data_IF_341442418167
#
_entry.id   IF_341442418167
#
_cell.length_a   1.000
_cell.length_b   1.000
_cell.length_c   1.000
_cell.angle_alpha   90.00
_cell.angle_beta   90.00
_cell.angle_gamma   90.00
#
_symmetry.space_group_name_H-M   'P 1'
#
loop_
_entity.id
_entity.type
_entity.pdbx_description
1 polymer ?
#
# COMPACT_ATOMS: atom_id res chain seq x y z
N UNK A 1 -2.21 -16.93 -7.59
CA UNK A 1 -2.82 -17.09 -5.88
C UNK A 1 -1.50 -17.86 -4.85
N UNK A 2 -0.74 -18.54 -5.50
CA UNK A 2 0.22 -19.32 -4.43
C UNK A 2 0.96 -18.48 -3.94
N UNK A 3 1.61 -17.35 -4.65
CA UNK A 3 3.04 -16.60 -4.15
C UNK A 3 2.54 -15.40 -3.07
N UNK A 4 0.77 -15.26 -3.17
CA UNK A 4 0.26 -14.47 -2.14
C UNK A 4 0.22 -15.13 -1.07
N UNK A 5 -0.41 -16.08 -1.36
CA UNK A 5 -0.68 -17.05 0.26
C UNK A 5 0.38 -17.43 1.08
N UNK A 6 1.84 -17.83 0.13
CA UNK A 6 2.81 -18.79 0.15
C UNK A 6 3.64 -18.07 0.61
N UNK A 7 4.27 -16.50 0.59
CA UNK A 7 5.27 -15.57 0.31
C UNK A 7 5.68 -15.26 2.42
N UNK A 8 6.71 -15.74 2.53
CA UNK A 8 7.38 -15.84 3.52
C UNK A 8 6.63 -16.91 5.15
N UNK A 9 6.00 -18.00 3.93
CA UNK A 9 5.56 -18.69 4.89
C UNK A 9 6.28 -19.64 5.73
N UNK A 10 7.76 -20.10 5.30
CA UNK A 10 9.02 -20.18 6.21
C UNK A 10 9.20 -19.82 7.26
N UNK A 11 9.27 -18.44 7.15
CA UNK A 11 9.32 -17.66 8.69
C UNK A 11 8.39 -17.55 9.36
N UNK A 12 6.58 -18.28 9.43
CA UNK A 12 5.91 -18.36 10.08
C UNK A 12 5.83 -19.77 10.90
N UNK A 13 6.77 -19.49 12.12
CA UNK A 13 6.99 -20.57 12.83
C UNK A 13 5.42 -21.02 13.38
N UNK A 14 4.54 -20.67 14.11
CA UNK A 14 3.29 -20.95 14.44
C UNK A 14 2.81 -21.86 13.60
N UNK A 15 2.48 -21.22 12.54
CA UNK A 15 1.98 -22.13 11.33
C UNK A 15 2.71 -23.39 11.12
N UNK A 16 3.96 -23.28 10.97
CA UNK A 16 4.74 -24.59 10.59
C UNK A 16 4.57 -25.69 11.75
N UNK A 17 4.84 -25.25 13.04
CA UNK A 17 4.48 -26.07 14.09
C UNK A 17 2.92 -26.51 13.92
N UNK A 18 2.01 -25.83 13.89
CA UNK A 18 0.33 -26.59 13.14
C UNK A 18 0.20 -27.57 12.34
N UNK A 19 1.51 -27.04 11.14
CA UNK A 19 1.13 -27.71 9.86
C UNK A 19 2.08 -29.57 10.07
N UNK A 20 2.90 -29.41 11.47
CA UNK A 20 3.99 -30.69 11.48
C UNK A 20 2.86 -31.12 12.60
N UNK A 21 2.23 -30.96 13.19
CA UNK A 21 0.79 -31.74 14.06
C UNK A 21 -0.30 -32.27 12.78
N UNK A 22 -0.48 -31.74 12.34
CA UNK A 22 -1.19 -32.12 11.22
C UNK A 22 -1.13 -33.32 10.30
N UNK A 23 0.39 -33.13 10.44
CA UNK A 23 1.35 -34.15 9.53
C UNK A 23 1.42 -35.66 9.94
N UNK A 24 1.86 -35.44 11.54
CA UNK A 24 1.44 -36.57 12.50
C UNK A 24 0.29 -37.19 12.48
N UNK A 25 -1.04 -36.16 12.30
CA UNK A 25 -2.28 -36.84 12.11
C UNK A 25 -2.43 -37.28 11.23
N UNK A 26 -2.56 -36.63 9.98
CA UNK A 26 -2.47 -37.92 8.81
C UNK A 26 -1.55 -39.50 8.81
N UNK A 27 -0.50 -38.87 8.66
CA UNK A 27 0.51 -40.32 9.14
C UNK A 27 -0.57 -40.87 10.45
N UNK A 28 -1.00 -41.31 11.52
CA UNK A 28 -1.55 -42.06 12.47
C UNK A 28 -2.89 -42.20 11.48
N UNK A 29 -4.10 -41.01 11.22
CA UNK A 29 -5.18 -41.72 10.57
C UNK A 29 -5.00 -42.76 9.25
N UNK A 30 -4.32 -42.72 8.73
CA UNK A 30 -3.49 -43.81 7.06
C UNK A 30 -3.36 -44.87 7.52
N UNK A 31 -2.10 -45.05 9.33
CA UNK A 31 -1.37 -45.89 9.41
C UNK A 31 -0.06 -46.37 8.52
N UNK A 32 0.48 -45.34 7.90
CA UNK A 32 1.88 -45.36 6.85
C UNK A 32 2.58 -44.64 7.02
N UNK A 33 4.41 -44.92 7.10
CA UNK A 33 5.67 -44.96 7.59
C UNK A 33 5.14 -43.24 7.38
N UNK A 34 5.10 -42.50 6.65
CA UNK A 34 5.63 -41.48 6.48
C UNK A 34 3.93 -40.32 6.23
N UNK A 35 4.61 -39.20 6.10
CA UNK A 35 3.53 -38.21 6.15
C UNK A 35 4.04 -36.74 5.75
N UNK A 36 4.06 -36.44 5.01
CA UNK A 36 4.08 -34.81 4.25
C UNK A 36 3.41 -33.97 3.89
N UNK A 37 3.60 -32.44 4.23
CA UNK A 37 2.61 -31.31 3.87
C UNK A 37 3.51 -30.82 2.80
N UNK A 38 3.36 -30.27 1.90
CA UNK A 38 4.27 -29.23 1.11
C UNK A 38 3.38 -28.16 0.08
N UNK A 39 4.29 -26.87 -0.51
CA UNK A 39 3.64 -26.41 -1.35
C UNK A 39 3.92 -26.22 -2.83
N UNK A 40 3.81 -26.33 -3.77
CA UNK A 40 4.24 -26.49 -5.34
C UNK A 40 4.26 -25.19 -5.50
N UNK A 41 6.08 -25.10 -5.95
CA UNK A 41 6.18 -23.74 -7.17
C UNK A 41 6.36 -23.99 -8.55
N UNK A 42 6.78 -22.61 -8.95
CA UNK A 42 7.24 -23.09 -10.65
C UNK A 42 8.19 -24.67 -11.00
N UNK A 43 9.29 -24.60 -10.12
CA UNK A 43 10.37 -25.48 -10.14
C UNK A 43 10.74 -26.23 -9.56
N UNK A 44 10.04 -26.16 -8.07
CA UNK A 44 10.74 -26.99 -6.77
C UNK A 44 9.17 -27.47 -5.95
N UNK A 45 9.01 -27.99 -5.53
CA UNK A 45 8.27 -28.46 -4.37
C UNK A 45 8.71 -28.49 -2.77
N UNK A 46 8.38 -27.75 -2.02
CA UNK A 46 8.95 -27.58 -0.75
C UNK A 46 8.37 -28.34 0.18
N UNK A 47 8.61 -29.13 1.26
CA UNK A 47 8.39 -29.67 2.29
C UNK A 47 8.23 -29.14 3.33
N UNK A 48 7.02 -28.70 3.96
CA UNK A 48 6.95 -27.41 4.75
C UNK A 48 6.77 -28.39 6.20
N UNK A 49 5.79 -29.90 6.42
CA UNK A 49 6.40 -30.78 7.33
C UNK A 49 6.13 -32.04 6.73
N UNK A 50 7.10 -32.24 7.88
CA UNK A 50 7.14 -34.04 7.39
C UNK A 50 6.95 -35.17 8.86
N UNK A 51 6.79 -36.26 8.54
CA UNK A 51 6.93 -37.30 9.65
C UNK A 51 8.10 -38.33 9.03
N UNK A 52 8.84 -39.08 9.63
CA UNK A 52 10.07 -39.93 8.70
C UNK A 52 10.54 -39.83 7.72
N UNK A 53 10.69 -38.34 7.49
CA UNK A 53 11.23 -37.57 6.64
C UNK A 53 11.74 -36.13 6.47
N UNK A 54 13.07 -35.97 6.17
CA UNK A 54 13.65 -34.99 6.42
C UNK A 54 12.72 -33.56 5.40
N UNK A 55 12.48 -32.32 5.69
CA UNK A 55 12.58 -31.44 5.03
C UNK A 55 13.35 -31.09 4.40
N UNK A 56 12.64 -30.22 2.97
CA UNK A 56 13.66 -30.17 2.05
C UNK A 56 12.74 -29.29 0.84
N UNK A 57 13.79 -28.84 -0.76
CA UNK A 57 13.13 -28.23 -1.54
C UNK A 57 13.88 -29.50 -2.88
N UNK A 58 12.93 -29.99 -3.22
CA UNK A 58 12.34 -30.81 -4.55
C UNK A 58 12.65 -30.43 -5.91
N UNK A 59 13.07 -30.62 -6.51
CA UNK A 59 12.98 -30.23 -8.15
C UNK A 59 11.12 -30.90 -8.79
N UNK A 60 10.34 -29.62 -8.72
CA UNK A 60 8.96 -30.37 -9.20
C UNK A 60 8.59 -31.67 -9.70
N UNK A 61 9.86 -31.67 -10.83
CA UNK A 61 9.16 -32.66 -12.17
C UNK A 61 9.81 -34.27 -11.21
N UNK A 62 10.14 -34.14 -10.19
CA UNK A 62 10.72 -35.73 -9.68
C UNK A 62 10.26 -36.10 -8.67
N UNK A 63 8.86 -34.98 -8.12
CA UNK A 63 7.94 -35.55 -7.14
C UNK A 63 6.83 -35.74 -7.30
N UNK A 64 6.52 -36.89 -6.80
CA UNK A 64 5.03 -37.87 -6.39
C UNK A 64 4.33 -36.93 -6.54
N UNK A 65 4.16 -35.58 -5.61
CA UNK A 65 3.25 -34.64 -5.20
C UNK A 65 3.13 -33.49 -6.02
N UNK A 66 3.96 -33.06 -7.21
CA UNK A 66 3.26 -32.91 -8.20
C UNK A 66 2.57 -32.87 -9.46
N UNK A 67 1.92 -34.70 -8.91
CA UNK A 67 0.97 -35.10 -9.98
C UNK A 67 -0.15 -34.88 -9.13
N UNK A 68 -0.30 -35.31 -7.70
CA UNK A 68 -1.18 -34.70 -6.66
C UNK A 68 -2.33 -33.83 -7.06
N UNK A 69 -1.80 -32.82 -7.11
CA UNK A 69 -2.29 -31.57 -7.72
C UNK A 69 -3.52 -31.04 -8.95
N UNK A 70 -3.17 -32.38 -10.04
CA UNK A 70 -3.97 -32.34 -11.00
C UNK A 70 -4.75 -33.40 -11.25
N UNK A 71 -5.29 -34.17 -9.39
CA UNK A 71 -6.56 -34.37 -9.30
C UNK A 71 -7.60 -33.83 -9.13
N UNK A 72 -8.71 -34.93 -9.16
CA UNK A 72 -10.10 -33.47 -9.32
C UNK A 72 -10.52 -33.50 -7.50
N UNK A 73 -11.38 -32.24 -7.54
CA UNK A 73 -11.64 -32.53 -5.89
C UNK A 73 -12.17 -33.58 -5.32
N UNK A 74 -11.94 -33.28 -4.21
CA UNK A 74 -12.93 -34.21 -3.17
C UNK A 74 -12.38 -35.81 -3.56
N UNK A 75 -10.94 -35.73 -4.34
CA UNK A 75 -10.51 -37.33 -5.06
C UNK A 75 -9.35 -37.16 -4.14
N UNK A 76 -8.21 -38.54 -4.01
CA UNK A 76 -7.30 -38.50 -3.37
C UNK A 76 -6.60 -39.73 -4.64
N UNK A 77 -5.09 -38.97 -5.01
CA UNK A 77 -3.88 -39.90 -5.42
C UNK A 77 -3.59 -40.97 -4.60
N UNK A 78 -4.38 -41.93 -5.27
CA UNK A 78 -4.06 -43.32 -4.44
C UNK A 78 -3.38 -44.21 -5.44
N UNK A 79 -1.48 -44.86 -4.74
CA UNK A 79 -0.84 -45.93 -5.56
C UNK A 79 -0.56 -46.65 -4.63
N UNK A 80 -1.10 -47.80 -3.87
CA UNK A 80 -1.03 -48.82 -2.83
C UNK A 80 0.25 -49.76 -3.32
N UNK A 81 0.40 -49.90 -4.56
CA UNK A 81 1.66 -50.43 -5.03
C UNK A 81 2.68 -49.39 -6.30
N UNK A 82 3.99 -48.72 -6.10
CA UNK A 82 4.23 -47.74 -7.02
C UNK A 82 5.07 -48.66 -8.32
N UNK A 83 5.20 -49.96 -8.43
CA UNK A 83 5.95 -50.59 -9.07
C UNK A 83 4.83 -51.30 -10.51
N UNK A 84 3.59 -51.36 -9.89
CA UNK A 84 2.35 -51.12 -10.74
C UNK A 84 2.02 -50.21 -11.72
N UNK A 85 2.54 -48.95 -11.32
CA UNK A 85 2.43 -47.71 -12.15
C UNK A 85 3.50 -47.29 -13.07
N UNK A 86 3.34 -47.11 -14.35
CA UNK A 86 4.18 -47.12 -15.46
C UNK A 86 4.59 -45.78 -15.46
N UNK A 87 4.01 -44.92 -14.32
CA UNK A 87 5.00 -43.63 -14.21
C UNK A 87 5.83 -43.39 -13.42
N UNK A 88 6.09 -44.20 -12.21
CA UNK A 88 6.91 -44.21 -11.30
C UNK A 88 7.52 -45.52 -10.84
N UNK A 89 7.05 -46.75 -11.70
CA UNK A 89 7.85 -47.79 -11.61
C UNK A 89 9.21 -48.16 -11.69
N UNK A 90 9.70 -46.73 -12.34
CA UNK A 90 11.04 -46.50 -12.56
C UNK A 90 11.92 -45.61 -11.94
N UNK A 91 10.92 -45.06 -10.85
CA UNK A 91 11.46 -43.73 -10.39
C UNK A 91 12.49 -44.02 -9.03
N UNK A 92 13.51 -42.89 -8.88
CA UNK A 92 14.13 -43.06 -8.19
C UNK A 92 14.16 -43.55 -6.42
N UNK A 93 12.50 -42.88 -6.24
CA UNK A 93 12.28 -43.37 -4.94
C UNK A 93 11.76 -44.78 -4.93
N UNK A 94 11.67 -45.55 -6.22
CA UNK A 94 11.40 -47.39 -6.04
C UNK A 94 12.54 -47.89 -6.47
N UNK A 95 13.94 -47.24 -6.63
CA UNK A 95 14.96 -47.86 -7.24
C UNK A 95 15.81 -48.30 -5.80
N UNK A 96 15.62 -46.93 -4.94
CA UNK A 96 16.11 -46.85 -3.89
C UNK A 96 15.98 -48.06 -2.82
N UNK A 97 14.60 -48.59 -3.09
CA UNK A 97 13.75 -49.20 -2.33
C UNK A 97 13.05 -48.41 -0.96
N UNK A 98 13.27 -46.83 -1.51
CA UNK A 98 12.82 -46.26 -0.34
C UNK A 98 10.93 -45.70 -0.06
N UNK A 99 10.31 -45.99 -1.41
CA UNK A 99 8.80 -45.43 -1.27
C UNK A 99 8.14 -46.93 -2.14
N UNK A 100 7.33 -47.35 -1.92
CA UNK A 100 6.42 -48.00 -3.14
C UNK A 100 4.91 -48.25 -2.38
N UNK A 101 4.74 -47.22 -1.32
CA UNK A 101 2.97 -46.67 -1.32
C UNK A 101 2.79 -44.92 -1.50
N UNK A 102 1.79 -44.60 -2.12
CA UNK A 102 1.66 -42.88 -2.07
C UNK A 102 0.09 -43.11 -2.07
N UNK A 103 -0.30 -42.33 -1.03
CA UNK A 103 -1.91 -41.63 -0.75
C UNK A 103 -1.67 -40.38 -0.77
N UNK A 104 -2.14 -39.54 -1.82
CA UNK A 104 -1.68 -37.66 -1.72
C UNK A 104 -3.19 -37.05 -1.94
N UNK A 105 -3.80 -35.77 -1.02
CA UNK A 105 -5.02 -35.40 -1.36
C UNK A 105 -4.27 -33.21 -1.67
N UNK A 106 -4.92 -33.15 -2.83
CA UNK A 106 -4.46 -31.71 -3.12
C UNK A 106 -5.19 -30.80 -1.95
N UNK A 107 -3.77 -29.64 -2.02
CA UNK A 107 -4.05 -28.59 -0.89
C UNK A 107 -4.67 -27.57 -1.75
N UNK A 108 -6.28 -27.14 -1.83
CA UNK A 108 -7.32 -26.74 -3.01
C UNK A 108 -7.67 -25.57 -2.29
N UNK A 109 -7.43 -24.56 -2.90
CA UNK A 109 -8.00 -22.73 -2.50
C UNK A 109 -8.67 -22.56 -3.20
N UNK A 110 -9.98 -22.21 -2.98
CA UNK A 110 -11.33 -21.61 -4.21
C UNK A 110 -11.08 -20.05 -3.70
N UNK A 111 -10.80 -19.69 -5.44
CA UNK A 111 -10.61 -17.85 -5.40
C UNK A 111 -12.47 -17.47 -5.19
N UNK A 112 -12.61 -16.33 -4.70
CA UNK A 112 -14.07 -15.66 -4.86
C UNK A 112 -14.64 -15.63 -6.14
N UNK A 113 -14.05 -15.46 -7.61
CA UNK A 113 -13.87 -16.30 -8.74
C UNK A 113 -14.39 -17.39 -8.94
N UNK A 114 -14.25 -18.47 -8.48
CA UNK A 114 -14.76 -19.24 -8.79
C UNK A 114 -13.46 -20.48 -9.07
N UNK A 115 -12.85 -19.75 -9.52
CA UNK A 115 -11.35 -20.55 -9.72
C UNK A 115 -10.67 -21.58 -8.61
N UNK A 116 -10.13 -22.21 -8.34
CA UNK A 116 -9.47 -23.55 -8.02
C UNK A 116 -8.67 -23.27 -8.05
N UNK A 117 -7.73 -23.86 -7.39
CA UNK A 117 -6.15 -23.82 -7.29
C UNK A 117 -5.62 -24.62 -6.42
N UNK A 118 -4.86 -25.61 -7.53
CA UNK A 118 -3.99 -26.73 -5.79
C UNK A 118 -2.79 -25.90 -5.55
N UNK A 119 -2.27 -25.69 -4.63
CA UNK A 119 -0.79 -24.81 -3.89
C UNK A 119 -0.07 -26.03 -3.53
N UNK A 120 -0.58 -27.15 -3.38
CA UNK A 120 0.10 -28.19 -2.84
C UNK A 120 0.23 -29.13 -2.45
N UNK A 121 0.19 -30.61 -1.90
CA UNK A 121 -0.87 -32.01 -1.39
C UNK A 121 -0.19 -31.85 0.29
N UNK A 122 -0.84 -32.43 0.52
CA UNK A 122 -0.59 -32.93 1.57
C UNK A 122 -0.39 -34.88 1.23
N UNK A 123 0.39 -35.89 1.84
CA UNK A 123 0.24 -37.14 1.28
C UNK A 123 0.92 -38.03 1.93
N UNK A 124 0.49 -39.32 2.83
CA UNK A 124 0.84 -40.24 3.40
C UNK A 124 1.68 -41.08 2.53
N UNK A 125 2.77 -42.19 2.68
CA UNK A 125 3.88 -43.02 2.18
C UNK A 125 3.81 -44.18 2.63
N UNK A 126 4.54 -44.85 2.21
CA UNK A 126 5.42 -46.32 3.17
C UNK A 126 6.06 -47.16 2.28
N UNK A 127 7.48 -47.44 2.88
CA UNK A 127 8.70 -47.80 2.34
C UNK A 127 7.85 -49.66 2.03
N UNK A 128 6.93 -49.82 1.97
CA UNK A 128 6.45 -51.14 1.33
C UNK A 128 5.17 -50.94 0.76
N UNK A 129 4.83 -51.72 -0.15
CA UNK A 129 3.27 -52.15 -0.55
C UNK A 129 2.29 -51.75 0.55
N UNK A 130 1.17 -51.37 0.36
CA UNK A 130 0.33 -51.61 1.47
C UNK A 130 -0.97 -51.77 0.54
N UNK A 131 -2.18 -52.41 1.54
CA UNK A 131 -3.50 -52.70 1.24
C UNK A 131 -4.17 -51.02 0.90
N UNK A 132 -4.77 -50.78 0.24
CA UNK A 132 -5.44 -49.90 -0.27
C UNK A 132 -6.22 -48.69 0.51
N UNK A 133 -5.97 -47.81 1.23
CA UNK A 133 -6.48 -46.63 2.04
C UNK A 133 -8.38 -46.78 1.94
N UNK A 134 -9.24 -47.08 3.01
CA UNK A 134 -10.33 -47.30 2.86
C UNK A 134 -11.05 -45.89 2.51
N UNK A 135 -12.29 -45.90 2.26
CA UNK A 135 -12.94 -44.75 1.82
C UNK A 135 -13.07 -43.96 2.65
N UNK A 136 -12.74 -44.13 4.28
CA UNK A 136 -13.15 -43.36 5.58
C UNK A 136 -12.21 -42.46 5.57
N UNK A 137 -10.89 -43.36 5.33
CA UNK A 137 -9.51 -42.76 5.23
C UNK A 137 -9.02 -41.77 4.32
N UNK A 138 -9.07 -42.17 3.49
CA UNK A 138 -9.48 -41.17 2.16
C UNK A 138 -10.12 -39.85 1.99
N UNK A 139 -11.17 -39.85 2.71
CA UNK A 139 -11.99 -38.34 3.61
C UNK A 139 -11.15 -37.80 4.32
N UNK A 140 -11.00 -38.88 5.08
CA UNK A 140 -10.28 -37.87 6.78
C UNK A 140 -8.99 -37.08 6.22
N UNK A 141 -8.39 -37.89 5.24
CA UNK A 141 -6.80 -36.79 4.22
C UNK A 141 -7.58 -35.73 3.46
N UNK A 142 -8.45 -36.14 2.45
CA UNK A 142 -9.10 -35.06 1.76
C UNK A 142 -9.12 -33.59 2.95
N UNK A 143 -9.96 -34.14 3.98
CA UNK A 143 -10.57 -32.76 5.33
C UNK A 143 -9.45 -32.18 6.02
N UNK A 144 -8.20 -33.25 5.97
CA UNK A 144 -7.39 -32.27 6.70
C UNK A 144 -6.81 -31.43 5.41
N UNK A 145 -6.40 -32.01 4.22
CA UNK A 145 -5.67 -30.76 3.20
C UNK A 145 -6.69 -29.37 3.26
N UNK A 146 -8.09 -29.67 3.22
CA UNK A 146 -8.81 -28.53 3.68
C UNK A 146 -8.48 -27.81 4.94
N UNK A 147 -8.32 -28.15 5.97
CA UNK A 147 -7.67 -27.83 7.36
C UNK A 147 -6.84 -27.00 6.91
N UNK A 148 -5.80 -27.47 6.02
CA UNK A 148 -4.35 -26.71 5.91
C UNK A 148 -4.37 -25.43 5.08
N UNK A 149 -5.56 -25.64 4.08
CA UNK A 149 -5.94 -24.67 3.01
C UNK A 149 -6.18 -23.84 4.23
N UNK A 150 -7.03 -23.64 4.63
CA UNK A 150 -7.67 -22.97 5.79
C UNK A 150 -7.26 -21.92 6.47
N UNK A 151 -5.82 -22.79 7.44
CA UNK A 151 -4.54 -22.31 7.98
C UNK A 151 -4.19 -21.23 7.33
N UNK A 152 -3.13 -21.86 6.23
CA UNK A 152 -2.99 -21.30 5.52
C UNK A 152 -3.32 -19.39 5.00
N UNK A 153 -4.51 -19.55 4.59
CA UNK A 153 -5.55 -18.43 4.23
C UNK A 153 -5.27 -17.73 5.02
N UNK A 154 -5.85 -18.09 6.96
CA UNK A 154 -5.73 -17.22 8.22
C UNK A 154 -4.08 -16.75 8.29
N UNK A 155 -3.30 -17.38 8.03
CA UNK A 155 -1.68 -16.95 8.21
C UNK A 155 -1.33 -15.98 7.23
N UNK A 156 -2.40 -16.15 5.90
CA UNK A 156 -1.63 -15.01 5.35
C UNK A 156 -2.57 -13.73 5.43
N UNK A 157 -3.78 -13.84 6.20
CA UNK A 157 -4.18 -12.71 6.63
C UNK A 157 -3.94 -11.84 7.68
N UNK A 158 -3.14 -12.86 8.64
CA UNK A 158 -2.70 -12.46 9.75
C UNK A 158 -1.61 -11.75 9.64
N UNK A 159 -0.42 -11.89 8.64
CA UNK A 159 0.65 -11.38 8.05
C UNK A 159 0.28 -9.88 7.65
N UNK A 160 -0.86 -10.29 6.60
CA UNK A 160 -0.91 -8.97 5.92
C UNK A 160 -1.37 -7.91 7.23
N UNK A 161 -2.13 -8.31 7.81
CA UNK A 161 -2.30 -6.90 8.79
C UNK A 161 -1.49 -6.62 10.05
N UNK A 162 -0.42 -7.59 10.16
CA UNK A 162 0.66 -6.94 10.56
C UNK A 162 1.51 -6.11 9.52
N UNK A 163 1.61 -6.09 8.48
CA UNK A 163 2.33 -5.65 7.54
C UNK A 163 1.69 -4.32 7.47
N UNK A 164 0.00 -4.39 7.51
CA UNK A 164 -0.81 -2.90 7.49
C UNK A 164 -0.35 -2.09 9.04
N UNK A 165 -0.29 -2.29 9.62
CA UNK A 165 0.47 -1.89 11.30
C UNK A 165 1.41 -1.22 11.00
N UNK A 166 2.91 -2.09 10.47
CA UNK A 166 4.21 -1.64 10.38
C UNK A 166 3.99 -0.53 9.15
N UNK A 167 3.40 -0.79 8.27
CA UNK A 167 3.23 0.41 7.35
C UNK A 167 2.15 2.01 7.63
N UNK A 168 1.79 1.60 8.52
CA UNK A 168 0.67 2.67 9.56
C UNK A 168 1.95 3.47 10.25
N UNK A 169 2.66 2.72 11.12
CA UNK A 169 3.52 2.96 12.27
C UNK A 169 4.67 4.46 11.69
N UNK A 170 5.29 3.44 10.43
CA UNK A 170 6.06 4.08 9.69
C UNK A 170 5.62 5.40 8.32
N UNK A 171 4.51 5.46 8.54
CA UNK A 171 3.80 6.42 8.02
C UNK A 171 3.80 7.31 8.92
N UNK A 172 3.14 7.25 10.40
CA UNK A 172 2.95 8.22 11.10
C UNK A 172 4.11 8.67 11.61
N UNK A 173 5.31 8.25 11.64
CA UNK A 173 6.84 8.64 12.03
C UNK A 173 7.02 9.33 10.84
N UNK A 174 7.38 8.97 9.45
CA UNK A 174 7.32 10.27 8.65
C UNK A 174 6.45 11.47 8.50
N UNK A 175 5.42 11.49 8.56
CA UNK A 175 4.24 12.31 8.93
C UNK A 175 5.04 13.70 9.99
N UNK A 176 5.80 13.20 10.72
CA UNK A 176 6.34 14.09 12.34
C UNK A 176 7.62 14.54 10.95
N UNK A 177 8.16 14.28 10.37
CA UNK A 177 9.49 14.98 9.57
C UNK A 177 9.08 15.65 8.39
N UNK A 178 8.16 15.21 8.12
CA UNK A 178 7.98 15.85 6.45
C UNK A 178 6.88 17.28 6.74
N UNK A 179 6.44 17.40 8.01
CA UNK A 179 5.92 18.40 8.83
C UNK A 179 7.03 19.09 9.47
N UNK A 180 8.35 18.85 9.37
CA UNK A 180 9.29 19.74 9.97
C UNK A 180 10.24 20.19 8.82
N UNK A 181 10.58 19.20 8.09
CA UNK A 181 11.45 19.53 6.65
C UNK A 181 10.55 20.52 5.43
N UNK A 182 9.63 19.98 5.15
CA UNK A 182 8.02 20.09 4.15
C UNK A 182 8.83 19.68 2.85
N UNK A 183 9.30 18.71 2.75
CA UNK A 183 10.04 17.79 2.11
C UNK A 183 9.61 16.02 1.80
N UNK A 184 9.37 15.88 0.63
CA UNK A 184 8.53 14.28 0.26
C UNK A 184 10.18 13.00 0.81
N UNK A 185 11.06 13.31 1.36
CA UNK A 185 12.41 12.62 0.96
C UNK A 185 12.24 11.34 2.65
N UNK A 186 11.42 12.10 3.55
CA UNK A 186 10.97 11.02 4.38
C UNK A 186 9.79 9.93 3.65
N UNK A 187 9.28 10.44 2.88
CA UNK A 187 8.15 9.79 2.18
C UNK A 187 8.79 8.51 0.97
N UNK A 188 9.67 8.96 0.70
CA UNK A 188 10.43 8.15 -0.55
C UNK A 188 11.32 7.20 0.47
N UNK A 189 11.96 7.33 1.44
CA UNK A 189 12.65 6.42 2.62
C UNK A 189 11.46 5.47 3.25
N UNK A 190 10.35 5.90 3.46
CA UNK A 190 9.45 5.21 3.69
C UNK A 190 9.02 3.64 2.79
N UNK A 191 8.89 4.58 1.74
CA UNK A 191 8.39 3.67 0.22
C UNK A 191 9.56 2.34 0.18
N UNK A 192 11.16 3.10 0.35
CA UNK A 192 11.92 1.99 0.05
C UNK A 192 11.91 1.19 0.59
N UNK A 193 11.89 1.49 2.60
CA UNK A 193 11.89 0.79 2.95
C UNK A 193 10.78 -0.76 3.27
N UNK A 194 9.63 -0.49 2.44
CA UNK A 194 8.65 -1.51 2.44
C UNK A 194 9.05 -1.91 1.18
N UNK A 195 9.42 -1.54 0.31
CA UNK A 195 9.68 -2.43 -0.97
C UNK A 195 11.49 -1.66 -1.19
N UNK A 196 12.38 -2.41 -0.59
CA UNK A 196 13.66 -2.70 -1.26
C UNK A 196 13.97 -3.03 -2.52
N UNK A 197 13.50 -3.90 -3.13
CA UNK A 197 13.90 -4.26 -4.30
C UNK A 197 13.24 -3.47 -5.35
N UNK A 198 11.94 -3.02 -5.05
CA UNK A 198 11.43 -1.70 -6.07
C UNK A 198 11.71 -0.76 -6.49
N UNK A 199 11.70 -0.47 -8.26
CA UNK A 199 12.21 1.05 -8.18
C UNK A 199 10.93 1.48 -8.12
N UNK A 200 11.25 2.82 -7.26
CA UNK A 200 10.30 4.10 -7.09
C UNK A 200 10.93 5.01 -7.90
N UNK A 201 9.81 5.96 -8.73
CA UNK A 201 9.93 6.71 -9.66
C UNK A 201 8.46 7.68 -9.67
N UNK A 202 9.48 8.79 -9.97
CA UNK A 202 8.40 10.27 -9.62
C UNK A 202 8.47 10.91 -11.27
N UNK A 203 7.39 11.07 -11.75
CA UNK A 203 6.68 11.35 -13.22
C UNK A 203 5.68 12.73 -13.11
N UNK A 204 5.53 14.20 -13.97
CA UNK A 204 5.17 14.45 -14.02
C UNK A 204 4.00 13.81 -14.10
N UNK A 205 2.93 14.39 -13.84
CA UNK A 205 1.38 13.20 -14.15
C UNK A 205 0.94 14.48 -15.91
N UNK A 206 1.22 15.26 -15.84
CA UNK A 206 1.47 15.74 -17.61
C UNK A 206 1.80 14.74 -18.09
N UNK A 207 3.07 13.98 -17.95
CA UNK A 207 3.57 12.80 -19.04
C UNK A 207 2.33 11.74 -19.56
N UNK A 208 1.95 11.49 -20.39
CA UNK A 208 1.13 10.57 -21.50
C UNK A 208 1.71 9.04 -20.81
N UNK A 209 2.79 9.02 -20.77
CA UNK A 209 4.03 7.55 -20.18
C UNK A 209 4.77 7.58 -19.31
N UNK A 210 5.06 6.69 -18.52
CA UNK A 210 5.74 6.21 -17.72
C UNK A 210 7.19 5.33 -18.27
N UNK A 211 8.49 5.63 -17.72
CA UNK A 211 9.63 5.61 -18.55
C UNK A 211 9.48 4.05 -17.08
N UNK A 212 9.70 3.01 -17.62
CA UNK A 212 10.07 1.81 -16.38
C UNK A 212 11.41 1.11 -17.42
N UNK A 213 12.20 0.37 -16.26
CA UNK A 213 13.08 -0.22 -16.54
C UNK A 213 13.10 -1.47 -16.82
N UNK A 214 13.71 -1.97 -18.24
CA UNK A 214 13.67 -2.98 -19.04
C UNK A 214 12.76 -2.83 -19.83
N UNK A 215 12.01 -1.89 -20.36
CA UNK A 215 10.89 -2.11 -21.74
C UNK A 215 11.23 -0.64 -22.12
N UNK A 216 10.08 -0.31 -23.05
CA UNK A 216 9.45 1.26 -23.46
C UNK A 216 8.88 1.62 -22.73
N UNK A 217 8.33 3.04 -22.81
CA UNK A 217 6.83 3.77 -22.07
C UNK A 217 5.91 3.27 -21.80
N UNK A 218 5.17 3.21 -20.48
CA UNK A 218 4.14 2.67 -20.36
C UNK A 218 3.11 3.62 -20.59
N UNK A 219 1.75 3.53 -21.25
CA UNK A 219 0.78 4.46 -20.98
C UNK A 219 0.15 4.52 -19.95
N UNK A 220 0.27 5.78 -19.18
CA UNK A 220 -0.75 5.87 -17.36
C UNK A 220 -2.09 5.69 -17.84
N UNK A 221 -2.95 6.02 -18.54
CA UNK A 221 -4.38 5.19 -18.90
C UNK A 221 -4.66 3.79 -19.10
N UNK A 222 -3.76 2.96 -19.27
CA UNK A 222 -3.82 1.35 -19.27
C UNK A 222 -3.88 0.95 -17.60
N UNK A 223 -3.41 1.82 -17.11
CA UNK A 223 -3.53 1.87 -15.26
C UNK A 223 -5.01 1.79 -14.65
N UNK A 224 -5.20 0.46 -14.15
CA UNK A 224 -6.69 0.32 -13.75
C UNK A 224 -6.41 1.01 -12.17
N UNK A 225 -7.25 2.05 -11.43
CA UNK A 225 -7.38 2.44 -10.42
C UNK A 225 -5.66 2.51 -9.55
N UNK A 226 -4.77 2.91 -10.51
CA UNK A 226 -3.40 3.06 -10.05
C UNK A 226 -2.62 1.50 -10.15
N UNK A 227 -3.39 0.56 -10.58
CA UNK A 227 -3.13 -0.72 -10.50
C UNK A 227 -2.21 -0.80 -12.18
N UNK A 228 -1.23 -1.68 -12.57
CA UNK A 228 -0.67 -2.11 -14.04
C UNK A 228 -0.38 -3.57 -13.67
N UNK A 229 -0.38 -4.40 -14.80
CA UNK A 229 0.41 -5.52 -14.73
C UNK A 229 1.07 -5.91 -16.28
N UNK A 230 2.53 -6.49 -16.54
CA UNK A 230 2.21 -7.11 -17.90
C UNK A 230 1.71 -8.44 -18.41
N UNK A 231 0.18 -8.43 -17.97
CA UNK A 231 -0.41 -9.66 -18.35
C UNK A 231 0.46 -10.48 -19.85
N UNK A 232 0.19 -9.87 -21.04
CA UNK A 232 0.64 -10.38 -22.29
C UNK A 232 2.32 -11.03 -21.62
N UNK A 233 3.13 -10.44 -21.28
CA UNK A 233 4.39 -11.03 -20.96
C UNK A 233 4.30 -12.13 -19.74
N UNK A 234 3.25 -12.09 -18.60
CA UNK A 234 3.18 -13.07 -18.06
C UNK A 234 2.47 -14.54 -18.55
N UNK A 235 1.93 -14.23 -19.38
CA UNK A 235 1.06 -15.31 -20.06
C UNK A 235 1.96 -15.72 -20.99
N UNK A 236 2.71 -14.81 -22.23
CA UNK A 236 3.73 -15.43 -22.94
C UNK A 236 4.71 -16.14 -22.43
N UNK A 237 5.68 -15.86 -20.98
CA UNK A 237 6.19 -16.94 -20.08
C UNK A 237 5.54 -18.08 -20.05
N UNK A 238 4.59 -18.30 -19.29
CA UNK A 238 3.66 -19.33 -19.37
C UNK A 238 3.22 -20.21 -20.43
N UNK A 239 3.17 -19.98 -21.10
CA UNK A 239 2.96 -20.80 -22.45
C UNK A 239 4.32 -21.09 -22.85
N UNK A 240 5.34 -20.43 -23.41
CA UNK A 240 6.10 -21.14 -23.89
C UNK A 240 7.67 -21.25 -22.95
N UNK A 241 7.53 -20.28 -22.02
CA UNK A 241 9.34 -20.79 -20.87
C UNK A 241 8.91 -20.84 -19.64
N UNK A 242 7.58 -21.56 -19.32
CA UNK A 242 7.55 -22.20 -17.80
C UNK A 242 8.20 -22.74 -16.82
N UNK A 243 9.12 -23.61 -17.97
CA UNK A 243 10.71 -24.52 -17.54
C UNK A 243 11.35 -23.79 -17.18
N UNK A 244 11.95 -22.42 -17.24
CA UNK A 244 12.86 -21.43 -17.07
C UNK A 244 13.08 -21.31 -16.06
N UNK A 245 14.11 -20.78 -15.03
CA UNK A 245 13.67 -19.69 -14.28
C UNK A 245 13.09 -18.40 -14.42
N UNK A 246 12.05 -17.66 -13.68
CA UNK A 246 11.44 -16.44 -13.69
C UNK A 246 12.48 -15.26 -14.29
N UNK A 247 12.45 -14.16 -15.49
CA UNK A 247 12.84 -13.61 -15.43
C UNK A 247 12.94 -12.41 -14.56
N UNK A 248 14.13 -11.58 -14.44
CA UNK A 248 14.14 -10.29 -13.43
C UNK A 248 14.74 -9.28 -14.59
N UNK A 249 14.10 -9.39 -15.47
CA UNK A 249 15.01 -8.35 -16.66
C UNK A 249 14.02 -7.49 -17.22
N UNK A 250 13.01 -7.19 -16.93
CA UNK A 250 12.04 -6.26 -16.88
C UNK A 250 10.54 -5.98 -16.31
N UNK A 251 9.96 -4.78 -15.53
CA UNK A 251 8.87 -4.32 -14.65
C UNK A 251 7.75 -5.43 -15.43
N UNK A 252 7.49 -6.03 -14.44
CA UNK A 252 5.79 -6.35 -14.75
C UNK A 252 4.89 -6.23 -13.95
N UNK A 253 4.81 -5.49 -12.96
CA UNK A 253 4.25 -5.19 -11.99
C UNK A 253 4.21 -3.86 -11.61
N UNK A 254 3.10 -2.62 -11.52
CA UNK A 254 3.14 -1.35 -11.07
C UNK A 254 2.03 -0.73 -10.20
N UNK A 255 2.21 -0.53 -8.90
CA UNK A 255 1.57 0.37 -8.06
C UNK A 255 1.89 1.88 -8.36
N UNK A 256 0.54 2.61 -8.43
CA UNK A 256 1.03 4.46 -8.78
C UNK A 256 -0.31 5.16 -8.30
N UNK A 257 0.23 5.97 -7.55
CA UNK A 257 -0.83 7.06 -6.68
C UNK A 257 -0.12 9.11 -7.21
N UNK A 258 -1.43 9.68 -7.37
CA UNK A 258 -0.87 10.83 -8.00
C UNK A 258 -0.74 11.90 -6.84
N UNK A 259 0.17 12.65 -6.76
CA UNK A 259 0.62 13.36 -5.66
C UNK A 259 0.61 14.92 -6.10
N UNK A 260 0.42 16.17 -5.66
CA UNK A 260 0.84 17.46 -6.16
C UNK A 260 2.11 18.06 -5.83
N UNK A 261 2.73 18.64 -6.25
CA UNK A 261 4.38 19.04 -6.39
C UNK A 261 4.75 20.48 -6.52
N UNK A 262 5.58 20.48 -7.24
CA UNK A 262 6.10 21.87 -7.68
C UNK A 262 5.79 22.24 -9.38
N UNK A 263 6.18 21.08 -10.28
CA UNK A 263 5.66 20.79 -11.30
C UNK A 263 3.99 20.80 -11.84
N UNK A 264 3.22 20.37 -10.62
CA UNK A 264 1.61 20.58 -10.46
C UNK A 264 1.37 19.06 -10.12
N UNK A 265 0.54 18.52 -10.82
CA UNK A 265 0.09 17.01 -10.40
C UNK A 265 1.36 16.01 -11.06
N UNK A 266 2.13 14.81 -10.42
CA UNK A 266 2.89 14.09 -10.40
C UNK A 266 2.06 12.57 -9.97
N UNK A 267 3.32 11.97 -10.74
CA UNK A 267 2.95 10.24 -10.09
C UNK A 267 3.66 9.79 -9.50
N UNK A 268 3.45 9.12 -8.45
CA UNK A 268 4.47 8.73 -6.97
C UNK A 268 3.93 7.04 -7.95
N UNK A 269 4.85 5.96 -8.28
CA UNK A 269 5.28 4.89 -8.68
C UNK A 269 5.85 3.92 -8.51
N UNK A 270 5.50 2.37 -7.81
CA UNK A 270 6.19 1.64 -7.15
C UNK A 270 6.51 0.37 -8.08
N UNK A 271 7.67 0.00 -8.57
CA UNK A 271 7.50 -0.82 -10.02
C UNK A 271 8.21 -2.03 -10.12
N UNK A 272 7.76 -3.33 -9.80
CA UNK A 272 8.64 -4.50 -9.69
C UNK A 272 8.95 -5.16 -10.55
N UNK A 273 10.10 -5.58 -11.11
CA UNK A 273 10.55 -6.77 -12.25
C UNK A 273 10.41 -8.28 -11.20
N UNK A 274 9.83 -8.81 -10.01
CA UNK A 274 9.69 -10.04 -9.41
C UNK A 274 8.41 -10.12 -9.57
N UNK A 275 8.25 -11.48 -10.40
CA UNK A 275 7.09 -12.40 -10.73
C UNK A 275 6.37 -12.46 -9.15
N UNK A 276 6.76 -12.61 -8.22
CA UNK A 276 6.61 -13.26 -7.37
C UNK A 276 5.70 -12.10 -6.36
N UNK A 277 6.38 -11.46 -6.67
CA UNK A 277 5.77 -9.72 -5.88
C UNK A 277 4.30 -9.58 -6.19
N UNK A 278 2.95 -10.34 -5.52
CA UNK A 278 1.87 -9.46 -5.56
C UNK A 278 1.17 -8.67 -4.90
N UNK A 279 0.64 -7.37 -5.76
CA UNK A 279 -0.15 -6.34 -4.68
C UNK A 279 -0.90 -6.38 -4.50
N UNK A 280 -1.38 -5.95 -3.37
CA UNK A 280 -3.19 -6.00 -2.78
C UNK A 280 -3.37 -4.53 -2.43
N UNK A 281 -4.64 -4.40 -1.92
CA UNK A 281 -5.38 -3.41 -1.57
C UNK A 281 -5.07 -2.77 -0.24
N UNK A 282 -3.64 -3.40 0.17
CA UNK A 282 -2.93 -2.81 1.52
C UNK A 282 -2.23 -1.95 1.27
N UNK A 283 -0.97 -2.47 0.13
CA UNK A 283 -0.16 -2.30 -0.93
C UNK A 283 -0.26 -0.91 -1.59
N UNK A 284 -1.98 -0.83 -2.47
CA UNK A 284 -2.27 0.28 -2.94
C UNK A 284 -2.83 1.59 -1.74
N UNK A 285 -3.23 1.21 -0.65
CA UNK A 285 -3.55 2.40 0.29
C UNK A 285 -2.42 2.53 0.74
N UNK A 286 -1.66 2.43 1.28
CA UNK A 286 -0.10 2.53 1.50
C UNK A 286 0.21 3.52 0.48
N UNK A 287 0.35 3.29 -1.05
CA UNK A 287 1.50 3.89 -1.92
C UNK A 287 -0.16 5.22 -1.97
N UNK A 288 -0.97 5.64 -1.96
CA UNK A 288 -2.03 6.40 -2.02
C UNK A 288 -2.10 7.40 -0.69
N UNK A 289 -1.69 6.62 0.58
CA UNK A 289 -1.68 7.74 1.69
C UNK A 289 -0.26 8.32 1.59
N UNK A 290 0.80 8.18 1.17
CA UNK A 290 2.00 8.31 0.67
C UNK A 290 1.99 9.68 0.03
N UNK A 291 1.44 9.48 -1.06
CA UNK A 291 0.96 10.34 -2.09
C UNK A 291 0.63 11.50 -1.93
N UNK A 292 -0.54 11.14 -0.93
CA UNK A 292 -1.74 11.95 0.13
C UNK A 292 -0.64 13.20 0.34
N UNK A 293 -0.44 12.57 1.78
CA UNK A 293 1.04 12.86 2.37
C UNK A 293 1.73 13.92 2.01
N UNK A 294 2.53 13.68 0.40
CA UNK A 294 3.36 14.68 -0.04
C UNK A 294 2.62 15.74 -0.43
N UNK A 295 1.41 15.57 -0.67
CA UNK A 295 0.51 16.61 -1.77
C UNK A 295 0.15 17.55 -0.65
N UNK A 296 -0.42 17.19 0.87
CA UNK A 296 -0.70 17.78 2.20
C UNK A 296 0.54 18.36 2.42
N UNK A 297 2.12 17.83 2.64
CA UNK A 297 2.99 18.93 2.79
C UNK A 297 3.02 20.08 1.89
N UNK A 298 3.35 19.43 0.46
CA UNK A 298 3.62 20.99 -0.57
C UNK A 298 2.37 22.13 -0.63
N UNK A 299 0.91 21.47 -0.19
CA UNK A 299 -0.06 22.94 -0.11
C UNK A 299 -0.06 23.55 1.36
N UNK A 300 0.66 22.67 2.33
CA UNK A 300 0.55 23.83 3.32
C UNK A 300 1.71 24.42 3.18
N UNK A 301 3.00 24.03 2.26
CA UNK A 301 3.86 24.99 1.98
C UNK A 301 3.45 26.48 1.46
N UNK A 302 2.21 25.62 0.27
CA UNK A 302 2.22 27.16 -0.60
C UNK A 302 1.58 28.16 0.29
N UNK A 303 0.59 27.69 1.18
CA UNK A 303 -0.13 28.30 1.99
C UNK A 303 0.77 29.10 2.88
N UNK A 304 2.08 28.44 3.56
CA UNK A 304 2.82 29.42 4.35
C UNK A 304 3.37 30.87 3.77
N UNK A 305 3.89 30.29 2.10
CA UNK A 305 4.44 31.21 1.64
C UNK A 305 3.25 32.67 1.06
N UNK A 306 2.08 31.84 0.93
CA UNK A 306 1.29 32.49 0.62
C UNK A 306 1.10 34.02 2.05
N UNK A 307 1.18 33.13 2.81
CA UNK A 307 0.63 34.14 4.36
C UNK A 307 2.04 34.99 4.35
N UNK A 308 3.00 34.39 3.92
CA UNK A 308 4.47 35.13 4.29
C UNK A 308 4.23 36.54 3.81
N UNK A 309 3.89 36.34 2.26
CA UNK A 309 3.72 37.07 1.13
C UNK A 309 2.72 37.98 1.80
N UNK A 310 1.93 37.78 1.98
CA UNK A 310 0.78 38.69 2.43
C UNK A 310 1.31 39.49 3.57
N UNK A 311 1.52 39.28 4.56
CA UNK A 311 1.92 40.39 5.62
C UNK A 311 3.18 40.68 5.41
N UNK A 312 4.33 40.54 4.55
CA UNK A 312 5.07 41.29 3.81
C UNK A 312 4.28 42.73 3.15
N UNK A 313 3.68 42.37 1.92
CA UNK A 313 2.96 43.19 1.23
C UNK A 313 2.31 44.16 2.20
N UNK A 314 1.66 43.85 3.41
CA UNK A 314 0.44 44.91 3.73
C UNK A 314 1.94 45.93 4.95
N UNK A 315 2.67 45.26 5.01
CA UNK A 315 3.44 46.01 6.20
C UNK A 315 4.47 46.57 5.11
N UNK A 316 5.13 46.39 4.29
CA UNK A 316 5.31 47.30 3.16
C UNK A 316 4.63 48.30 2.55
N UNK A 317 2.78 47.97 2.18
CA UNK A 317 2.13 49.39 1.51
C UNK A 317 2.05 49.83 2.84
N UNK A 318 2.11 49.41 3.85
CA UNK A 318 1.14 50.25 5.21
C UNK A 318 2.81 51.43 5.80
N UNK A 319 3.90 51.05 5.62
CA UNK A 319 4.99 51.90 5.94
C UNK A 319 5.13 53.07 4.53
N UNK A 320 4.79 52.47 3.12
CA UNK A 320 5.17 53.31 2.04
C UNK A 320 3.77 54.38 2.26
N UNK A 321 2.56 53.80 2.55
CA UNK A 321 1.83 55.21 2.66
C UNK A 321 1.57 55.94 4.08
N UNK A 322 1.92 55.56 4.95
CA UNK A 322 2.20 56.52 6.27
C UNK A 322 3.01 57.46 6.16
N UNK A 323 4.11 57.11 5.70
CA UNK A 323 5.58 58.69 5.54
C UNK A 323 4.78 59.55 5.08
N UNK A 324 4.53 59.63 3.18
CA UNK A 324 3.94 60.82 2.73
C UNK A 324 2.66 61.09 3.49
N UNK A 325 1.94 60.41 3.58
CA UNK A 325 0.83 61.43 4.64
C UNK A 325 0.93 61.68 5.78
N UNK A 326 1.62 61.37 6.48
CA UNK A 326 2.60 62.22 7.65
C UNK A 326 3.09 63.63 7.28
N UNK A 327 3.73 63.04 5.87
CA UNK A 327 4.43 64.55 5.51
C UNK A 327 3.37 65.70 4.86
N UNK A 328 2.10 65.38 4.22
CA UNK A 328 1.42 66.03 3.99
C UNK A 328 0.54 66.43 5.08
N UNK A 329 0.01 65.69 6.40
CA UNK A 329 -0.58 66.08 6.78
C UNK A 329 -0.09 67.33 7.76
N UNK A 330 1.45 66.65 8.51
CA UNK A 330 1.92 67.90 8.50
C UNK A 330 2.34 68.95 7.87
N UNK A 331 2.33 69.19 6.40
CA UNK A 331 2.65 70.44 6.22
C UNK A 331 1.19 71.04 5.82
N UNK A 332 0.09 70.52 6.01
CA UNK A 332 -1.38 71.29 5.95
C UNK A 332 -1.60 72.09 7.73
N UNK A 333 -1.08 70.75 8.26
CA UNK A 333 -1.21 71.84 9.90
C UNK A 333 -0.35 73.11 10.23
N UNK A 334 1.11 72.84 9.79
CA UNK A 334 1.45 74.19 9.48
C UNK A 334 1.37 75.42 8.60
N UNK A 335 0.65 75.16 6.94
CA UNK A 335 0.01 76.22 6.58
C UNK A 335 -1.21 76.61 7.12
N UNK A 336 -2.02 75.24 7.67
CA UNK A 336 -3.22 75.92 8.20
C UNK A 336 -3.02 76.95 10.11
N UNK A 337 -1.73 77.02 10.22
CA UNK A 337 -1.47 77.60 11.51
C UNK A 337 -1.05 79.10 10.95
N UNK A 338 -0.20 78.80 9.46
CA UNK A 338 0.14 80.62 9.51
C UNK A 338 -0.56 80.82 8.49
N UNK A 339 -1.96 80.30 7.97
CA UNK A 339 -3.34 81.08 7.50
C UNK A 339 -4.23 81.77 8.91
N UNK A 340 -4.18 81.08 9.84
CA UNK A 340 -4.70 81.19 10.86
C UNK A 340 -3.56 82.81 11.35
N UNK A 341 -2.47 82.36 11.68
CA UNK A 341 -2.10 83.44 12.09
C UNK A 341 -2.16 85.12 11.23
N UNK A 342 -1.73 84.97 9.76
CA UNK A 342 -2.31 85.85 9.22
C UNK A 342 -3.83 86.49 8.90
N UNK A 343 -4.55 85.34 9.16
CA UNK A 343 -6.12 86.37 9.65
C UNK A 343 -5.80 87.01 10.64
N UNK A 344 -5.46 86.23 11.81
CA UNK A 344 -5.15 87.43 13.32
C UNK A 344 -5.01 89.02 12.97
N UNK A 345 -3.37 88.24 12.10
CA UNK A 345 -2.25 89.58 12.12
C UNK A 345 -3.23 90.77 11.18
N UNK A 346 -3.87 89.83 9.70
CA UNK A 346 -4.87 91.07 9.09
C UNK A 346 -6.12 91.49 9.83
N UNK A 347 -6.64 90.51 10.80
CA UNK A 347 -7.99 91.07 11.52
C UNK A 347 -7.78 92.47 12.18
N UNK A 348 -6.48 92.41 12.64
CA UNK A 348 -6.38 93.57 13.32
C UNK A 348 -6.39 95.23 12.49
N UNK A 349 -6.13 95.48 11.09
CA UNK A 349 -6.18 95.88 10.12
C UNK A 349 -7.12 95.66 9.05
N UNK A 350 -8.38 96.12 9.23
CA UNK A 350 -9.71 96.39 8.09
C UNK A 350 -10.63 95.22 7.42
N UNK A 351 -11.57 95.81 7.62
CA UNK A 351 -12.50 94.80 6.49
C UNK A 351 -12.80 95.01 5.16
N UNK A 352 -12.35 93.71 4.88
CA UNK A 352 -13.20 93.62 3.77
C UNK A 352 -12.39 93.30 1.86
N UNK A 353 -12.99 92.15 1.73
CA UNK A 353 -12.42 92.19 -0.39
C UNK A 353 -11.74 90.28 -0.21
N UNK A 354 -11.45 89.49 1.14
CA UNK A 354 -10.92 88.42 0.73
C UNK A 354 -11.65 87.23 1.37
N UNK A 355 -12.61 87.37 1.86
CA UNK A 355 -13.53 86.15 2.83
C UNK A 355 -13.60 85.06 2.24
N UNK A 356 -14.24 84.85 0.96
CA UNK A 356 -14.81 83.73 -0.24
C UNK A 356 -13.48 82.75 -0.19
N UNK A 357 -12.75 83.55 -0.76
CA UNK A 357 -11.11 82.46 -1.00
C UNK A 357 -10.23 82.17 0.35
N UNK A 358 -10.40 82.54 1.21
CA UNK A 358 -9.59 82.22 3.02
C UNK A 358 -10.93 81.24 3.07
N UNK A 359 -12.54 81.11 3.17
CA UNK A 359 -13.17 80.36 3.63
C UNK A 359 -12.81 79.16 2.71
N UNK A 360 -12.72 78.91 1.48
CA UNK A 360 -12.62 77.76 0.91
C UNK A 360 -11.33 77.09 0.74
N UNK A 361 -10.05 78.01 0.95
CA UNK A 361 -8.69 77.28 1.12
C UNK A 361 -8.69 76.86 2.57
N UNK A 362 -9.74 77.35 3.32
CA UNK A 362 -9.66 76.12 4.76
C UNK A 362 -10.21 75.48 4.60
N UNK A 363 -11.17 75.24 3.62
CA UNK A 363 -12.16 73.63 3.51
C UNK A 363 -11.50 72.98 2.90
N UNK A 364 -10.55 73.22 2.01
CA UNK A 364 -9.71 72.22 1.30
C UNK A 364 -8.85 71.62 2.26
N UNK A 365 -7.95 72.28 3.59
CA UNK A 365 -7.00 72.06 4.27
C UNK A 365 -7.97 71.14 5.25
N UNK A 366 -9.18 70.79 5.77
CA UNK A 366 -9.92 70.44 6.48
C UNK A 366 -10.42 68.83 5.93
N UNK A 367 -10.60 69.40 4.50
CA UNK A 367 -11.00 68.14 3.53
C UNK A 367 -9.86 67.03 3.36
N UNK A 368 -8.39 67.22 3.27
CA UNK A 368 -7.04 67.03 3.21
C UNK A 368 -6.94 66.14 4.37
N UNK A 369 -6.72 67.35 5.41
CA UNK A 369 -6.89 66.41 7.22
C UNK A 369 -7.38 65.28 7.57
N UNK A 370 -8.98 65.71 6.62
CA UNK A 370 -9.76 64.35 7.41
C UNK A 370 -10.21 63.29 6.37
N UNK A 371 -9.68 63.09 4.72
CA UNK A 371 -9.60 62.30 4.32
C UNK A 371 -7.93 61.26 4.18
N UNK A 372 -7.09 62.21 5.05
CA UNK A 372 -5.31 61.53 5.42
C UNK A 372 -5.50 60.77 6.69
N UNK A 373 -6.57 61.69 7.64
CA UNK A 373 -7.16 60.73 9.24
C UNK A 373 -7.04 59.47 8.80
N UNK A 374 -8.79 59.62 7.63
CA UNK A 374 -9.11 58.45 7.67
C UNK A 374 -8.55 57.43 7.04
N UNK A 375 -7.68 57.82 6.23
CA UNK A 375 -7.00 56.61 5.39
C UNK A 375 -5.86 56.09 6.15
N UNK A 376 -5.36 56.84 6.77
CA UNK A 376 -4.62 56.13 7.83
C UNK A 376 -5.05 55.28 8.99
N UNK A 377 -6.54 55.47 9.46
CA UNK A 377 -7.56 54.53 10.15
C UNK A 377 -7.44 53.24 9.16
N UNK A 378 -8.25 53.74 8.41
CA UNK A 378 -8.58 52.29 7.10
C UNK A 378 -7.23 51.56 7.25
N UNK A 379 -5.76 52.23 6.95
CA UNK A 379 -4.80 51.32 6.83
C UNK A 379 -4.26 50.58 8.36
N UNK A 380 -4.53 51.16 8.87
CA UNK A 380 -3.85 50.41 10.54
C UNK A 380 -5.37 49.94 10.92
N UNK A 381 -6.66 50.03 10.64
CA UNK A 381 -7.70 48.62 10.96
C UNK A 381 -7.56 47.61 10.22
N UNK A 382 -6.56 47.56 8.88
CA UNK A 382 -6.81 46.47 7.99
C UNK A 382 -5.29 45.89 8.24
N UNK A 383 -4.67 46.28 9.08
CA UNK A 383 -3.40 46.00 9.76
C UNK A 383 -3.56 44.86 11.21
N UNK A 384 -4.54 45.72 11.78
CA UNK A 384 -5.37 45.15 13.29
C UNK A 384 -5.96 43.64 12.68
N UNK A 385 -6.59 43.72 11.65
CA UNK A 385 -7.83 42.58 11.44
C UNK A 385 -6.81 41.46 10.88
N UNK A 386 -5.63 41.90 10.41
CA UNK A 386 -4.49 40.70 9.66
C UNK A 386 -3.76 40.28 11.16
N UNK A 387 -3.96 40.92 12.08
CA UNK A 387 -2.95 40.64 12.99
C UNK A 387 -3.56 39.71 14.36
N UNK A 388 -5.20 40.40 14.49
CA UNK A 388 -5.75 39.67 15.19
C UNK A 388 -5.98 38.53 15.42
N UNK A 389 -5.94 37.36 14.70
CA UNK A 389 -6.13 35.95 14.83
C UNK A 389 -4.60 35.35 15.19
N UNK A 390 -3.64 36.19 15.32
CA UNK A 390 -2.28 36.12 15.76
C UNK A 390 -1.99 35.96 17.01
N UNK A 391 -2.87 37.32 17.63
CA UNK A 391 -2.88 37.86 19.46
C UNK A 391 -3.39 36.77 20.19
N UNK A 392 -4.87 36.47 19.64
CA UNK A 392 -5.92 35.72 20.02
C UNK A 392 -5.53 34.48 20.87
N UNK A 393 -4.52 33.64 20.34
CA UNK A 393 -3.58 32.24 20.78
C UNK A 393 -2.51 32.16 21.72
N UNK A 394 -2.29 33.31 21.64
CA UNK A 394 -0.65 33.59 22.94
C UNK A 394 -1.32 34.15 24.79
N UNK A 395 -2.25 34.57 24.45
CA UNK A 395 -2.37 35.21 25.96
C UNK A 395 -3.50 35.20 26.43
N UNK A 396 -3.69 33.85 27.24
CA UNK A 396 -5.16 34.02 28.52
C UNK A 396 -5.60 32.42 28.70
N UNK A 397 -5.57 31.94 29.94
CA UNK A 397 -6.27 31.37 30.23
C UNK A 397 -7.60 30.55 29.21
N UNK A 398 -7.42 28.99 29.02
CA UNK A 398 -8.98 28.50 29.02
C UNK A 398 -10.04 28.92 29.90
N UNK A 399 -11.37 29.60 29.39
CA UNK A 399 -12.17 29.76 30.14
C UNK A 399 -12.85 28.36 30.48
N UNK A 400 -12.94 28.11 31.65
CA UNK A 400 -13.33 26.64 31.99
C UNK A 400 -15.12 27.08 31.57
N UNK A 401 -15.53 26.42 30.68
CA UNK A 401 -17.19 26.14 30.20
C UNK A 401 -17.49 25.18 31.42
N UNK A 402 -18.28 25.67 32.03
CA UNK A 402 -19.60 24.62 32.97
C UNK A 402 -20.16 24.15 32.20
N UNK A 403 -19.78 22.31 31.86
CA UNK A 403 -20.93 22.25 31.50
C UNK A 403 -22.08 21.66 32.57
N UNK A 404 -23.37 22.10 32.22
CA UNK A 404 -24.56 21.59 33.65
C UNK A 404 -24.96 20.34 33.11
N UNK A 405 -24.60 19.26 34.31
CA UNK A 405 -25.23 18.35 34.13
C UNK A 405 -26.70 18.09 33.89
N UNK A 406 -26.90 17.49 32.65
CA UNK A 406 -28.34 16.92 32.17
C UNK A 406 -27.69 15.23 32.29
N UNK A 407 -28.76 14.52 33.20
CA UNK A 407 -28.96 13.35 33.15
C UNK A 407 -28.79 12.59 32.27
N UNK A 408 -28.47 11.56 32.17
CA UNK A 408 -27.83 10.14 31.42
C UNK A 408 -28.77 9.59 31.30
N UNK A 409 -30.02 9.66 30.38
CA UNK A 409 -31.09 8.89 29.99
C UNK A 409 -30.62 7.53 29.43
N UNK A 410 -30.32 6.50 30.33
CA UNK A 410 -30.16 5.25 29.83
C UNK A 410 -31.81 4.47 29.74
N UNK A 411 -32.15 4.03 28.58
CA UNK A 411 -33.06 3.29 28.08
C UNK A 411 -32.20 2.45 27.52
N UNK A 412 -32.23 0.71 27.96
CA UNK A 412 -31.49 -0.38 27.30
C UNK A 412 -32.19 -0.39 26.01
N UNK A 413 -31.62 -0.73 25.04
CA UNK A 413 -32.15 -2.09 24.22
C UNK A 413 -31.67 -2.73 24.22
N UNK A 414 -31.11 -3.95 23.58
CA UNK A 414 -29.72 -4.82 23.26
C UNK A 414 -29.09 -4.79 22.27
N UNK A 415 -27.85 -4.97 22.25
CA UNK A 415 -26.92 -5.09 20.96
C UNK A 415 -27.21 -6.32 20.91
N UNK A 416 -27.91 -7.04 20.21
CA UNK A 416 -28.07 -8.44 19.63
C UNK A 416 -27.85 -8.20 18.12
N UNK A 417 -26.95 -9.35 17.80
CA UNK A 417 -26.28 -9.22 16.19
C UNK A 417 -25.70 -8.21 15.27
N UNK A 418 -24.35 -8.22 15.80
CA UNK A 418 -23.53 -8.65 15.36
C UNK A 418 -22.17 -9.38 15.33
N UNK A 419 -22.33 -10.41 15.61
CA UNK A 419 -22.08 -12.11 15.42
C UNK A 419 -22.94 -12.87 14.83
N UNK A 420 -22.65 -12.85 13.12
CA UNK A 420 -23.03 -13.40 12.36
C UNK A 420 -23.09 -12.65 10.89
N UNK A 421 -21.83 -13.31 10.35
CA UNK A 421 -21.36 -12.84 9.24
C UNK A 421 -20.25 -13.28 9.26
N UNK A 422 -20.22 -14.84 9.13
CA UNK A 422 -18.47 -15.32 8.63
C UNK A 422 -18.23 -15.07 7.15
N UNK A 423 -17.21 -13.83 6.94
CA UNK A 423 -16.89 -13.10 5.39
C UNK A 423 -15.50 -14.20 5.04
N UNK A 424 -15.91 -14.91 4.30
CA UNK A 424 -14.91 -15.95 3.86
C UNK A 424 -14.26 -15.29 3.06
N UNK A 425 -13.54 -14.46 2.97
CA UNK A 425 -12.51 -13.66 1.91
C UNK A 425 -12.47 -12.06 2.13
N UNK A 426 -11.94 -11.79 1.85
CA UNK A 426 -11.56 -10.53 2.00
C UNK A 426 -11.58 -9.43 -0.23
N UNK A 427 -12.98 -8.94 -0.09
CA UNK A 427 -13.12 -8.52 -1.43
C UNK A 427 -12.02 -7.77 -1.55
N UNK A 428 -11.01 -8.07 -2.72
CA UNK A 428 -10.25 -7.19 -3.09
C UNK A 428 -11.11 -6.10 -4.20
N UNK A 429 -10.36 -4.33 -3.75
CA UNK A 429 -11.39 -3.49 -4.25
C UNK A 429 -11.26 -2.86 -5.98
N UNK A 430 -10.27 -3.11 -6.51
CA UNK A 430 -9.70 -2.95 -7.93
C UNK A 430 -9.96 -4.63 -8.73
N UNK A 431 -10.66 -4.12 -10.02
CA UNK A 431 -10.84 -5.37 -10.42
C UNK A 431 -8.94 -6.08 -11.09
N UNK A 432 -8.51 -5.00 -11.56
CA UNK A 432 -6.93 -5.53 -11.23
C UNK A 432 -5.97 -6.17 -10.18
N UNK A 433 -6.35 -5.66 -9.35
CA UNK A 433 -5.63 -6.23 -8.30
C UNK A 433 -6.48 -7.66 -8.11
N UNK A 434 -7.77 -8.13 -8.45
CA UNK A 434 -7.89 -9.43 -8.48
C UNK A 434 -7.46 -10.56 -9.54
N UNK A 435 -7.05 -9.58 -10.57
CA UNK A 435 -6.19 -10.49 -12.21
C UNK A 435 -5.09 -10.26 -11.86
N UNK A 436 -4.40 -9.53 -10.90
CA UNK A 436 -2.83 -10.14 -10.67
C UNK A 436 -3.11 -11.50 -10.04
N UNK A 437 -4.13 -11.90 -9.44
CA UNK A 437 -4.45 -13.29 -8.36
C UNK A 437 -4.21 -14.23 -9.66
N UNK A 438 -5.39 -13.92 -10.40
CA UNK A 438 -5.71 -14.83 -11.50
C UNK A 438 -4.10 -14.92 -11.98
N UNK A 439 -3.84 -14.22 -12.97
CA UNK A 439 -2.86 -14.30 -13.66
C UNK A 439 -1.55 -15.32 -12.98
N UNK A 440 -1.57 -15.04 -11.34
CA UNK A 440 -0.69 -16.11 -10.66
C UNK A 440 -1.12 -17.55 -10.71
N UNK A 441 -2.32 -17.61 -10.76
CA UNK A 441 -2.90 -19.15 -10.18
C UNK A 441 -2.91 -19.84 -11.87
N UNK A 442 -2.67 -19.23 -13.27
CA UNK A 442 -2.52 -19.56 -14.09
C UNK A 442 -0.95 -20.29 -14.70
N UNK A 443 -0.27 -19.49 -13.94
CA UNK A 443 1.39 -20.00 -14.04
C UNK A 443 1.64 -21.14 -13.58
N UNK A 444 1.24 -21.69 -12.15
CA UNK A 444 1.07 -22.96 -11.73
C UNK A 444 0.70 -24.03 -12.21
N UNK A 445 -0.65 -23.49 -13.00
CA UNK A 445 -1.53 -24.88 -13.66
C UNK A 445 -1.19 -25.17 -14.85
N UNK A 446 -0.21 -24.07 -15.62
CA UNK A 446 0.27 -24.83 -16.93
C UNK A 446 1.66 -25.10 -16.44
N UNK A 447 2.58 -24.70 -15.67
CA UNK A 447 3.59 -25.66 -15.26
C UNK A 447 3.23 -27.09 -14.74
N UNK A 448 1.83 -27.43 -14.36
CA UNK A 448 1.32 -29.03 -13.92
C UNK A 448 0.74 -29.89 -15.34
N UNK A 449 0.92 -29.14 -16.45
CA UNK A 449 0.44 -29.95 -17.37
C UNK A 449 1.53 -30.92 -18.05
N UNK A 450 3.00 -29.91 -18.14
CA UNK A 450 4.07 -30.28 -18.49
C UNK A 450 5.09 -31.51 -17.76
N UNK A 451 4.34 -32.25 -17.15
CA UNK A 451 4.93 -33.12 -16.38
C UNK A 451 5.64 -34.00 -17.18
N UNK A 452 6.43 -34.44 -18.13
CA UNK A 452 7.16 -35.75 -18.29
C UNK A 452 7.79 -34.89 -19.78
N UNK A 453 9.69 -34.61 -19.47
CA UNK A 453 10.49 -34.43 -20.48
C UNK A 453 11.61 -35.14 -19.95
N UNK A 454 12.39 -35.91 -20.89
CA UNK A 454 13.18 -37.16 -20.55
C UNK A 454 14.02 -37.31 -20.70
N UNK A 455 14.67 -36.29 -20.89
CA UNK A 455 15.96 -35.35 -21.25
C UNK A 455 16.82 -34.80 -20.15
N UNK A 456 16.17 -34.95 -18.89
CA UNK A 456 16.49 -34.57 -17.71
C UNK A 456 17.05 -35.52 -16.52
N UNK A 457 16.82 -36.57 -16.80
CA UNK A 457 17.09 -37.91 -16.46
C UNK A 457 18.39 -38.11 -16.39
N UNK A 458 18.95 -37.61 -17.02
CA UNK A 458 20.94 -38.16 -16.78
C UNK A 458 21.59 -37.02 -15.98
N UNK A 459 21.31 -36.00 -15.69
CA UNK A 459 21.87 -34.96 -14.91
C UNK A 459 21.82 -35.54 -13.40
N UNK A 460 20.88 -35.66 -13.19
CA UNK A 460 20.16 -35.82 -11.73
C UNK A 460 20.94 -37.38 -10.97
N UNK A 461 21.60 -38.39 -11.68
CA UNK A 461 22.20 -39.49 -11.21
C UNK A 461 23.33 -39.50 -10.11
N UNK A 462 23.44 -37.80 -9.57
CA UNK A 462 25.18 -37.34 -9.25
C UNK A 462 24.15 -36.77 -8.18
N UNK A 463 22.97 -36.22 -7.64
CA UNK A 463 22.62 -35.37 -6.63
C UNK A 463 21.68 -36.76 -4.92
N UNK A 464 21.57 -37.53 -5.80
CA UNK A 464 20.95 -38.64 -4.99
C UNK A 464 21.21 -39.26 -3.94
N UNK A 465 23.11 -39.58 -4.25
CA UNK A 465 24.28 -40.59 -3.49
C UNK A 465 24.40 -40.02 -2.35
N UNK A 466 23.76 -38.51 -1.88
CA UNK A 466 24.50 -37.67 -0.78
C UNK A 466 22.52 -37.61 -0.01
N UNK A 467 21.93 -38.11 0.08
CA UNK A 467 20.57 -38.39 1.32
C UNK A 467 20.28 -39.80 1.40
#
# INVERSE_FOLDING_TARGET
>A
MLWYYTRDVLYEIEFLSGLQEKARLAQESAGWEFSVIGFLDVNYYTRLAAVGLPLGILPRGETICAHTINMPPGSVFLMPNMLEDWRFKDSPYVESGKLHAYAGAPLRLQSESGVTVALGSLCVASGASQPPLTKTKQRAIAHLADWIVSDLVQCARVRRQRQRRHMADLIAAAQVDLDRVLDERPILHVLETIYPEAVISRESAKATHLEVQGRGPLVIADFDDGVWEDTDYIDEFIAQSNCFELPTNRVVRILSARFDGTSGSNLLAVASNDFRLVFDDIDLWFIQTCASLISQAWHKRLLNEAIKAKDEFLRGFSHQLRTPIHGILGCVELLSEELSTRKAALGALSVSASSANAGTSNLYLESIKTSGRDLIAIVNSMITLNDGPRLRWRKGPMPHVHFKKSRPIWQRKPVKRFLETADTGRRFSSAALRHQIATNSRLIAACSETVYCPSLSTLCRTHQRAL
#
